data_IF_653931592635
#
_entry.id   IF_653931592635
#
_cell.length_a   1.000
_cell.length_b   1.000
_cell.length_c   1.000
_cell.angle_alpha   90.00
_cell.angle_beta   90.00
_cell.angle_gamma   90.00
#
_symmetry.space_group_name_H-M   'P 1'
#
loop_
_entity.id
_entity.type
_entity.pdbx_description
1 polymer ?
#
# COMPACT_ATOMS: atom_id res chain seq x y z
N UNK A 1 -1.08 14.32 30.80
CA UNK A 1 0.49 14.26 30.10
C UNK A 1 0.10 13.68 28.71
N UNK A 2 0.96 14.72 27.47
CA UNK A 2 0.26 14.42 25.97
C UNK A 2 0.66 12.93 25.68
N UNK A 3 -0.66 12.31 24.94
CA UNK A 3 -0.35 10.77 24.38
C UNK A 3 0.03 11.39 22.39
N UNK A 4 1.89 11.17 22.76
CA UNK A 4 2.57 11.05 21.09
C UNK A 4 1.72 10.34 20.66
N UNK A 5 1.15 10.15 19.25
CA UNK A 5 0.89 8.69 18.50
C UNK A 5 1.98 9.26 17.37
N UNK A 6 2.18 8.16 16.55
CA UNK A 6 3.42 7.82 15.57
C UNK A 6 2.46 7.42 14.11
N UNK A 7 2.99 7.81 13.15
CA UNK A 7 2.35 6.99 11.80
C UNK A 7 3.43 6.85 10.66
N UNK A 8 3.56 5.92 9.79
CA UNK A 8 4.08 6.82 8.61
C UNK A 8 3.23 6.77 7.11
N UNK A 9 3.21 7.89 6.34
CA UNK A 9 2.64 7.67 5.20
C UNK A 9 4.04 7.56 4.41
N UNK A 10 3.07 6.54 3.42
CA UNK A 10 3.43 6.23 2.08
C UNK A 10 2.59 6.39 0.84
N UNK A 11 3.90 7.41 0.37
CA UNK A 11 3.45 8.18 -1.14
C UNK A 11 4.07 7.30 -2.19
N UNK A 12 2.88 6.99 -2.98
CA UNK A 12 3.24 6.45 -4.51
C UNK A 12 2.62 7.30 -5.42
N UNK A 13 2.85 7.75 -6.50
CA UNK A 13 2.59 8.77 -7.63
C UNK A 13 2.53 7.99 -8.97
N UNK A 14 1.52 7.94 -9.22
CA UNK A 14 0.94 7.38 -10.48
C UNK A 14 0.74 8.41 -11.83
N UNK A 15 1.57 8.04 -13.13
CA UNK A 15 0.53 8.88 -14.21
C UNK A 15 -0.52 8.38 -14.84
N UNK A 16 -0.15 6.88 -15.01
CA UNK A 16 -0.78 5.94 -15.40
C UNK A 16 -1.60 4.78 -14.52
N UNK A 17 -2.52 3.91 -15.42
CA UNK A 17 -3.08 2.70 -14.55
C UNK A 17 -1.98 1.68 -14.38
N UNK A 18 -1.89 1.60 -13.20
CA UNK A 18 -0.86 0.00 -12.63
C UNK A 18 -1.46 -0.65 -12.19
N UNK A 19 -1.60 -2.15 -12.36
CA UNK A 19 -3.11 -2.69 -12.04
C UNK A 19 -2.14 -3.57 -10.93
N UNK A 20 -0.50 -3.91 -10.57
CA UNK A 20 0.26 -3.85 -9.36
C UNK A 20 0.32 -3.09 -8.60
N UNK A 21 0.10 -1.62 -8.80
CA UNK A 21 0.09 -0.78 -7.85
C UNK A 21 -0.26 -0.88 -5.97
N UNK A 22 -0.92 -1.93 -6.00
CA UNK A 22 -1.79 -2.55 -4.64
C UNK A 22 -0.58 -3.35 -4.37
N UNK A 23 0.10 -4.46 -4.90
CA UNK A 23 1.08 -5.29 -4.52
C UNK A 23 2.56 -4.60 -4.31
N UNK A 24 3.14 -3.25 -5.09
CA UNK A 24 3.48 -2.14 -4.59
C UNK A 24 3.89 -2.04 -3.23
N UNK A 25 2.63 -1.00 -3.23
CA UNK A 25 2.50 -0.64 -1.76
C UNK A 25 2.10 -1.78 -0.45
N UNK A 26 2.05 -2.72 -0.94
CA UNK A 26 2.13 -4.00 0.13
C UNK A 26 3.48 -4.51 -0.02
N UNK A 27 4.58 -3.95 -0.58
CA UNK A 27 5.83 -4.79 -0.58
C UNK A 27 6.75 -3.41 0.40
N UNK A 28 6.55 -1.99 -0.15
CA UNK A 28 7.02 -0.95 1.26
C UNK A 28 6.47 -0.89 2.33
N UNK A 29 5.22 -1.67 2.64
CA UNK A 29 4.40 -1.85 3.99
C UNK A 29 5.71 -2.41 5.10
N UNK A 30 6.15 -3.89 3.74
CA UNK A 30 6.23 -5.04 4.40
C UNK A 30 7.88 -4.56 4.38
N UNK A 31 8.53 -4.46 3.37
CA UNK A 31 10.39 -3.42 3.78
C UNK A 31 10.25 -2.61 4.78
N UNK A 32 8.96 -1.36 5.21
CA UNK A 32 9.32 -0.29 6.24
C UNK A 32 8.85 -1.36 7.80
N UNK A 33 8.30 -2.21 7.63
CA UNK A 33 7.89 -2.76 9.04
C UNK A 33 8.93 -3.94 9.57
N UNK A 34 9.91 -4.73 8.56
CA UNK A 34 10.93 -5.68 8.87
C UNK A 34 12.21 -4.15 9.17
N UNK A 35 12.43 -3.18 8.63
CA UNK A 35 13.03 -2.17 9.03
C UNK A 35 13.19 -1.89 10.39
N UNK A 36 11.63 -1.06 10.68
CA UNK A 36 11.17 -0.89 11.79
C UNK A 36 11.55 -2.51 13.35
N UNK A 37 11.11 -3.45 13.17
CA UNK A 37 11.53 -4.40 13.74
C UNK A 37 12.89 -4.75 14.03
N UNK A 38 14.19 -5.01 12.98
CA UNK A 38 15.37 -4.81 13.48
C UNK A 38 15.85 -3.36 14.20
N UNK A 39 15.04 -2.45 14.20
CA UNK A 39 15.52 -1.55 15.26
C UNK A 39 14.31 -1.42 16.44
N UNK A 40 14.25 -2.41 17.31
CA UNK A 40 13.11 -2.65 18.21
C UNK A 40 12.48 -1.84 18.38
N UNK A 41 11.61 -1.09 17.38
CA UNK A 41 10.16 -0.25 17.23
C UNK A 41 8.97 -1.02 17.30
N UNK A 42 8.15 -0.62 17.80
CA UNK A 42 6.76 -1.05 18.40
C UNK A 42 6.17 -0.86 16.82
N UNK A 43 5.08 -1.31 16.71
CA UNK A 43 3.94 -1.69 15.27
C UNK A 43 3.43 -0.10 15.26
N UNK A 44 4.20 0.63 14.18
CA UNK A 44 3.35 1.97 14.14
C UNK A 44 2.55 1.58 12.52
N UNK A 45 1.49 2.29 12.26
CA UNK A 45 0.71 2.27 11.35
C UNK A 45 1.14 2.33 10.42
N UNK A 46 1.06 2.08 9.22
CA UNK A 46 1.50 2.83 7.94
C UNK A 46 0.11 2.93 7.08
N UNK A 47 0.25 3.96 6.69
CA UNK A 47 -0.94 4.85 5.84
C UNK A 47 -0.46 5.17 4.30
N UNK A 48 -0.89 4.16 2.95
CA UNK A 48 -0.23 4.36 1.87
C UNK A 48 -1.50 5.38 1.43
N UNK A 49 -0.75 6.48 0.69
CA UNK A 49 -1.69 7.42 -0.39
C UNK A 49 -1.27 7.18 -1.74
N UNK A 50 -1.75 7.17 -2.38
CA UNK A 50 -1.76 6.73 -3.74
C UNK A 50 -2.11 7.89 -4.64
N UNK A 51 -1.25 9.09 -4.93
CA UNK A 51 -1.58 10.00 -5.64
C UNK A 51 -1.68 9.59 -7.46
N UNK A 52 -2.52 9.78 -7.61
CA UNK A 52 -2.76 9.22 -9.17
C UNK A 52 -2.94 10.94 -10.32
N UNK A 53 -2.35 10.88 -11.07
CA UNK A 53 -2.04 11.94 -12.17
C UNK A 53 -2.48 11.41 -13.45
N UNK A 54 -2.90 10.93 -13.90
CA UNK A 54 -3.11 10.25 -15.52
C UNK A 54 -4.28 10.57 -16.40
N UNK A 55 -4.04 10.46 -17.98
CA UNK A 55 -5.32 10.96 -18.41
C UNK A 55 -6.35 9.75 -18.51
N UNK A 56 -6.15 9.38 -17.96
CA UNK A 56 -7.53 7.65 -17.94
C UNK A 56 -8.30 8.02 -16.68
N UNK A 57 -9.37 7.18 -16.49
CA UNK A 57 -10.08 7.12 -15.50
C UNK A 57 -9.56 6.24 -14.36
N UNK A 58 -9.53 6.48 -13.60
CA UNK A 58 -9.04 5.73 -12.13
C UNK A 58 -10.17 4.45 -12.19
N UNK A 59 -9.88 2.84 -12.72
CA UNK A 59 -10.77 2.12 -12.89
C UNK A 59 -10.36 1.11 -12.09
N UNK A 60 -9.07 1.14 -11.31
CA UNK A 60 -8.52 -0.27 -10.66
C UNK A 60 -9.44 -0.48 -9.61
N UNK A 61 -8.85 -1.61 -8.91
CA UNK A 61 -9.70 -2.03 -7.92
C UNK A 61 -8.83 -1.03 -6.46
N UNK A 62 -9.85 -0.74 -5.00
CA UNK A 62 -9.21 -0.24 -4.48
C UNK A 62 -8.93 -1.72 -3.43
N UNK A 63 -9.29 -2.61 -3.05
CA UNK A 63 -9.07 -3.93 -2.79
C UNK A 63 -7.95 -4.94 -3.27
N UNK A 64 -6.97 -5.09 -2.77
CA UNK A 64 -6.07 -6.16 -2.48
C UNK A 64 -6.69 -7.43 -3.09
N UNK A 65 -7.24 -8.29 -2.39
CA UNK A 65 -8.37 -9.41 -3.02
C UNK A 65 -8.75 -9.41 -4.15
N UNK A 66 -8.82 -8.18 -5.13
CA UNK A 66 -9.63 -8.31 -6.26
C UNK A 66 -8.41 -8.70 -7.47
N UNK A 67 -7.26 -8.38 -7.07
CA UNK A 67 -6.08 -9.48 -8.00
C UNK A 67 -5.72 -10.85 -7.78
N UNK A 68 -6.59 -11.48 -7.03
CA UNK A 68 -6.65 -12.90 -7.22
C UNK A 68 -7.88 -13.02 -7.71
N UNK A 69 -8.67 -12.53 -8.33
CA UNK A 69 -10.17 -13.08 -8.56
C UNK A 69 -10.01 -14.32 -9.52
N UNK A 70 -8.96 -14.22 -10.61
CA UNK A 70 -8.93 -15.43 -11.69
C UNK A 70 -8.44 -16.50 -11.32
N UNK A 71 -8.07 -16.74 -9.93
CA UNK A 71 -7.71 -17.93 -9.60
C UNK A 71 -8.92 -18.97 -8.73
N UNK A 72 -10.26 -18.02 -8.53
CA UNK A 72 -11.80 -18.50 -8.67
C UNK A 72 -12.13 -19.12 -9.62
N UNK A 73 -12.17 -19.06 -10.78
CA UNK A 73 -12.24 -19.26 -12.05
C UNK A 73 -11.83 -20.53 -12.57
N UNK A 74 -10.64 -21.00 -11.84
CA UNK A 74 -10.00 -21.89 -12.20
C UNK A 74 -9.67 -23.35 -11.29
N UNK A 75 -10.82 -23.58 -10.33
CA UNK A 75 -11.16 -24.13 -9.14
C UNK A 75 -12.42 -24.33 -9.65
#
# INVERSE_FOLDING_TARGET
>A
MEKKSKFYLIFEHKSGLDKFVLLQILSYMVVTREANLKQNKDLIPIIPIIFYQGKEKWNMSNEFSDQFKSIESDL
#
